data_IF_139901698489
#
_entry.id   IF_139901698489
#
_cell.length_a   1.000
_cell.length_b   1.000
_cell.length_c   1.000
_cell.angle_alpha   90.00
_cell.angle_beta   90.00
_cell.angle_gamma   90.00
#
_symmetry.space_group_name_H-M   'P 1'
#
loop_
_entity.id
_entity.type
_entity.pdbx_description
1 polymer ?
#
# COMPACT_ATOMS: atom_id res chain seq x y z
N UNK A 1 -7.53 -44.60 2.52
CA UNK A 1 -8.14 -43.64 1.97
C UNK A 1 -8.25 -42.30 2.86
N UNK A 2 -7.81 -42.67 4.07
CA UNK A 2 -7.45 -41.13 5.19
C UNK A 2 -5.98 -40.43 4.88
N UNK A 3 -5.08 -41.20 4.28
CA UNK A 3 -4.19 -40.60 3.70
C UNK A 3 -3.53 -40.17 2.33
N UNK A 4 -5.13 -40.13 1.53
CA UNK A 4 -4.78 -39.80 0.63
C UNK A 4 -5.69 -38.23 0.28
N UNK A 5 -6.86 -38.07 1.54
CA UNK A 5 -7.25 -36.84 1.97
C UNK A 5 -5.78 -35.69 2.43
N UNK A 6 -5.35 -36.21 3.13
CA UNK A 6 -4.15 -34.98 4.04
C UNK A 6 -3.34 -34.54 2.32
N UNK A 7 -2.31 -35.35 1.58
CA UNK A 7 -1.68 -34.98 1.00
C UNK A 7 -2.50 -33.88 -0.59
N UNK A 8 -4.23 -34.35 -0.69
CA UNK A 8 -4.73 -33.12 -1.55
C UNK A 8 -4.59 -32.33 -0.91
N UNK A 9 -5.20 -32.12 0.33
CA UNK A 9 -4.83 -30.77 1.47
C UNK A 9 -3.66 -30.10 1.94
N UNK A 10 -2.39 -30.50 1.72
CA UNK A 10 -1.22 -29.85 1.31
C UNK A 10 -0.68 -29.58 0.11
N UNK A 11 -1.02 -30.20 -1.10
CA UNK A 11 -0.82 -29.65 -2.04
C UNK A 11 -1.79 -27.82 -2.21
N UNK A 12 -2.76 -27.77 -1.92
CA UNK A 12 -3.24 -26.45 -1.95
C UNK A 12 -2.59 -25.34 -1.24
N UNK A 13 -1.46 -25.84 -0.34
CA UNK A 13 -0.74 -24.66 0.37
C UNK A 13 0.30 -23.69 -0.43
N UNK A 14 0.94 -24.65 -1.64
CA UNK A 14 1.64 -23.95 -2.53
C UNK A 14 1.58 -22.93 -3.38
N UNK A 15 0.72 -21.89 -3.50
CA UNK A 15 0.25 -21.36 -4.42
C UNK A 15 0.01 -19.80 -3.62
N UNK A 16 1.34 -19.17 -2.39
CA UNK A 16 1.42 -18.64 -2.17
C UNK A 16 2.35 -17.19 -3.06
N UNK A 17 1.63 -17.21 -4.21
CA UNK A 17 1.67 -15.64 -5.20
C UNK A 17 1.77 -14.63 -4.28
N UNK A 18 3.07 -13.42 -4.24
CA UNK A 18 2.20 -12.03 -3.61
C UNK A 18 1.28 -11.57 -4.24
N UNK A 19 0.21 -10.97 -3.24
CA UNK A 19 -1.63 -10.92 -3.54
C UNK A 19 -1.39 -9.93 -3.82
N UNK A 20 -1.40 -8.88 -5.41
CA UNK A 20 -2.03 -7.64 -5.44
C UNK A 20 -2.91 -7.02 -3.65
N UNK A 21 -2.61 -6.21 -3.27
CA UNK A 21 -3.68 -5.25 -2.65
C UNK A 21 -4.53 -4.66 -3.36
N UNK A 22 -5.99 -5.10 -3.05
CA UNK A 22 -6.85 -4.81 -3.95
C UNK A 22 -7.59 -3.11 -3.15
N UNK A 23 -8.14 -2.29 -3.92
CA UNK A 23 -8.54 -1.22 -3.29
C UNK A 23 -9.72 -1.16 -2.13
N UNK A 24 -10.59 -2.15 -1.98
CA UNK A 24 -10.93 -2.30 -0.38
C UNK A 24 -9.72 -2.80 0.72
N UNK A 25 -9.17 -3.57 0.30
CA UNK A 25 -8.30 -4.32 1.38
C UNK A 25 -7.05 -2.72 1.76
N UNK A 26 -6.68 -2.06 0.61
CA UNK A 26 -5.66 -0.64 0.98
C UNK A 26 -6.98 0.04 1.96
N UNK A 27 -8.41 0.63 1.75
CA UNK A 27 -8.92 1.22 2.32
C UNK A 27 -9.09 0.59 3.97
N UNK A 28 -9.29 -0.73 4.30
CA UNK A 28 -9.16 -1.19 5.55
C UNK A 28 -8.13 -0.72 6.24
N UNK A 29 -6.86 -0.97 5.45
CA UNK A 29 -5.45 -0.68 6.06
C UNK A 29 -5.73 0.88 6.18
N UNK A 30 -5.84 1.60 5.59
CA UNK A 30 -6.06 3.23 5.76
C UNK A 30 -6.82 3.28 7.13
N UNK A 31 -8.16 2.70 6.97
CA UNK A 31 -8.65 2.90 7.95
C UNK A 31 -8.55 2.32 9.48
N UNK A 32 -7.35 1.28 9.67
CA UNK A 32 -6.98 0.72 10.96
C UNK A 32 -5.92 1.64 10.97
N UNK A 33 -5.48 2.18 10.42
CA UNK A 33 -3.87 2.91 10.52
C UNK A 33 -4.88 4.46 11.38
N UNK A 34 -5.62 4.99 10.62
CA UNK A 34 -6.28 6.07 11.08
C UNK A 34 -6.94 6.39 12.48
N UNK A 35 -7.71 4.80 12.81
CA UNK A 35 -8.47 4.42 13.53
C UNK A 35 -7.34 4.07 15.41
N UNK A 36 -6.28 3.69 14.97
CA UNK A 36 -5.20 3.72 15.95
C UNK A 36 -5.19 4.90 16.57
N UNK A 37 -4.66 5.74 15.54
CA UNK A 37 -3.92 7.30 15.92
C UNK A 37 -4.71 8.11 16.47
N UNK A 38 -6.12 8.51 15.74
CA UNK A 38 -6.72 9.72 15.89
C UNK A 38 -8.63 9.43 15.55
N UNK A 39 -9.26 9.13 17.05
CA UNK A 39 -10.55 9.30 17.60
C UNK A 39 -11.34 10.22 16.69
N UNK A 40 -12.59 9.50 15.96
CA UNK A 40 -13.61 10.45 15.54
C UNK A 40 -12.95 10.92 14.22
N UNK A 41 -11.72 10.79 13.50
CA UNK A 41 -11.78 10.72 11.76
C UNK A 41 -11.66 9.16 11.58
N UNK A 42 -12.38 9.79 10.19
CA UNK A 42 -12.31 8.58 8.96
C UNK A 42 -11.68 8.35 7.83
N UNK A 43 -11.75 7.72 7.34
CA UNK A 43 -11.34 7.48 5.76
C UNK A 43 -12.40 7.39 4.79
N UNK A 44 -12.11 8.38 3.89
CA UNK A 44 -13.01 8.48 2.30
C UNK A 44 -12.87 7.34 1.44
N UNK A 45 -14.02 7.06 0.90
CA UNK A 45 -13.94 5.74 0.63
C UNK A 45 -13.93 5.73 -0.71
N UNK A 46 -13.43 6.90 -1.33
CA UNK A 46 -12.67 6.87 -3.02
C UNK A 46 -11.43 6.88 -2.74
N UNK A 47 -10.12 5.85 -3.04
CA UNK A 47 -9.09 6.32 -3.24
C UNK A 47 -8.91 7.09 -4.79
N UNK A 48 -7.56 8.19 -4.36
CA UNK A 48 -6.97 8.44 -5.86
C UNK A 48 -5.72 6.90 -5.91
N UNK A 49 -5.87 6.26 -7.08
CA UNK A 49 -5.29 5.43 -7.73
C UNK A 49 -3.87 5.80 -8.73
N UNK A 50 -2.79 5.73 -8.23
CA UNK A 50 -1.39 6.43 -8.97
C UNK A 50 -0.85 4.74 -9.88
N UNK A 51 -0.47 4.83 -11.30
CA UNK A 51 0.13 3.90 -11.43
C UNK A 51 1.53 3.78 -11.82
N UNK A 52 2.60 3.07 -12.13
CA UNK A 52 3.79 4.01 -12.89
C UNK A 52 3.64 3.71 -14.14
N UNK A 53 4.24 4.91 -14.76
CA UNK A 53 3.88 5.40 -16.00
C UNK A 53 5.11 4.42 -16.86
N UNK A 54 5.87 3.46 -15.85
CA UNK A 54 7.03 2.21 -16.58
C UNK A 54 6.32 1.30 -17.09
N UNK A 55 4.74 1.07 -16.19
CA UNK A 55 4.31 -0.15 -16.91
C UNK A 55 2.43 0.02 -17.46
N UNK A 56 2.56 1.02 -18.71
CA UNK A 56 1.52 1.61 -18.81
C UNK A 56 0.10 0.59 -19.15
N UNK A 57 0.29 -1.00 -18.74
CA UNK A 57 0.08 -2.12 -19.27
C UNK A 57 -0.22 -2.93 -17.74
N UNK A 58 0.07 -2.22 -15.88
CA UNK A 58 0.28 -2.85 -14.89
C UNK A 58 -1.22 -2.82 -14.96
N UNK A 59 -2.25 -3.96 -14.32
CA UNK A 59 -3.09 -4.02 -14.42
C UNK A 59 -3.71 -3.81 -12.70
N UNK A 60 -2.65 -3.54 -12.37
CA UNK A 60 -2.86 -2.83 -10.94
C UNK A 60 -2.09 -1.63 -10.32
N UNK A 61 -2.73 -0.75 -9.50
CA UNK A 61 -2.10 0.55 -8.83
C UNK A 61 -0.64 -0.10 -7.84
N UNK A 62 -0.08 0.91 -8.32
CA UNK A 62 0.99 1.10 -7.21
C UNK A 62 1.00 1.03 -6.01
N UNK A 63 0.04 2.43 -5.62
CA UNK A 63 -0.68 2.50 -4.55
C UNK A 63 -2.13 3.18 -4.51
N UNK A 64 -2.57 3.28 -3.20
CA UNK A 64 -3.70 4.22 -2.85
C UNK A 64 -3.36 5.16 -2.03
N UNK A 65 -4.15 6.43 -2.26
CA UNK A 65 -4.43 7.87 -1.62
C UNK A 65 -5.51 8.06 -1.20
N UNK A 66 -5.73 8.05 0.40
CA UNK A 66 -7.19 7.97 0.87
C UNK A 66 -6.96 9.93 1.40
N UNK A 67 -7.97 10.19 1.72
CA UNK A 67 -8.28 11.46 2.15
C UNK A 67 -8.68 10.95 3.25
N UNK A 68 -8.86 11.67 4.42
CA UNK A 68 -9.51 11.71 5.75
C UNK A 68 -10.95 12.45 5.69
N UNK A 69 -11.82 12.14 6.63
CA UNK A 69 -12.96 13.04 6.94
C UNK A 69 -12.71 13.89 7.20
N UNK A 70 -13.37 15.68 7.07
CA UNK A 70 -12.98 16.70 7.58
C UNK A 70 -11.95 17.25 7.28
N UNK A 71 -11.35 16.88 6.25
CA UNK A 71 -9.79 17.62 5.73
C UNK A 71 -9.06 17.31 7.10
N UNK A 72 -8.81 16.27 7.57
CA UNK A 72 -7.69 16.05 8.33
C UNK A 72 -6.62 15.01 7.17
N UNK A 73 -6.21 15.22 6.42
CA UNK A 73 -4.77 15.07 5.81
C UNK A 73 -5.40 13.64 5.11
N UNK A 74 -4.26 12.97 4.76
CA UNK A 74 -4.69 11.41 4.12
C UNK A 74 -3.30 10.52 4.15
N UNK A 75 -3.55 9.56 3.48
CA UNK A 75 -3.11 8.10 3.67
C UNK A 75 -2.75 7.64 2.41
N UNK A 76 -1.31 7.62 2.34
CA UNK A 76 -1.08 6.77 0.91
C UNK A 76 -0.41 5.24 1.46
N UNK A 77 -0.92 4.40 0.87
CA UNK A 77 -1.21 2.77 1.53
C UNK A 77 -0.94 2.33 -0.16
N UNK A 78 0.30 1.19 0.11
CA UNK A 78 0.94 0.63 -0.88
C UNK A 78 -0.35 -0.25 -1.64
N UNK A 79 -0.01 -0.50 -3.15
CA UNK A 79 -0.57 -1.53 -3.78
C UNK A 79 -0.33 -2.82 -3.95
N UNK A 80 1.31 -2.95 -3.21
CA UNK A 80 1.94 -3.84 -3.44
C UNK A 80 2.34 -4.79 -1.90
N UNK A 81 1.63 -6.26 -1.25
CA UNK A 81 2.18 -6.26 -0.12
C UNK A 81 3.81 -6.61 -0.11
N UNK A 82 4.21 -6.80 -0.73
CA UNK A 82 5.57 -6.79 -0.33
C UNK A 82 6.36 -5.79 0.49
N UNK A 83 5.86 -4.33 0.00
CA UNK A 83 6.24 -3.31 0.96
C UNK A 83 5.67 -2.79 2.02
N UNK A 84 6.03 -1.88 2.75
CA UNK A 84 4.90 -1.24 3.63
C UNK A 84 3.81 -1.08 3.53
N UNK A 85 2.92 -1.23 4.38
CA UNK A 85 1.27 -1.27 4.28
C UNK A 85 1.09 0.26 3.79
N UNK A 86 1.78 0.75 5.02
CA UNK A 86 1.20 2.57 4.49
C UNK A 86 3.26 3.33 4.28
N UNK A 87 3.14 3.94 3.17
CA UNK A 87 3.94 5.05 2.37
C UNK A 87 3.96 5.68 3.16
N UNK A 88 3.34 6.25 3.45
CA UNK A 88 3.44 7.58 4.36
C UNK A 88 1.80 8.53 4.30
N UNK A 89 2.45 9.61 5.02
CA UNK A 89 0.44 10.57 5.40
C UNK A 89 0.55 11.57 5.69
N UNK A 90 -0.16 12.53 6.07
CA UNK A 90 -0.12 13.70 6.06
C UNK A 90 -1.58 14.04 6.88
N UNK A 91 -1.15 15.13 7.98
CA UNK A 91 -2.47 15.03 9.00
C UNK A 91 -3.41 15.93 9.23
N UNK A 92 -3.37 16.79 8.28
CA UNK A 92 -3.74 18.03 7.86
C UNK A 92 -4.07 18.14 6.19
N UNK A 93 -4.89 18.94 6.02
CA UNK A 93 -5.29 19.13 4.47
C UNK A 93 -6.37 17.94 3.51
N UNK A 94 -6.18 17.74 2.19
CA UNK A 94 -6.45 16.55 1.41
C UNK A 94 -5.35 16.65 0.56
N UNK A 95 -5.41 15.45 0.06
CA UNK A 95 -4.51 14.88 -1.48
C UNK A 95 -5.95 15.47 -2.54
N UNK A 96 -5.38 16.23 -3.71
CA UNK A 96 -6.25 16.84 -4.55
C UNK A 96 -5.60 16.77 -5.97
N UNK A 97 -5.82 15.31 -6.81
CA UNK A 97 -5.20 14.88 -8.07
C UNK A 97 -4.95 15.95 -9.05
N UNK A 98 -5.42 16.80 -9.05
CA UNK A 98 -5.25 18.23 -10.29
C UNK A 98 -4.13 19.11 -9.24
N UNK A 99 -3.88 19.08 -8.19
CA UNK A 99 -3.42 20.23 -7.91
C UNK A 99 -2.05 19.69 -6.87
N UNK A 100 -1.16 18.67 -7.56
CA UNK A 100 0.10 18.12 -6.43
C UNK A 100 1.25 18.67 -6.89
N UNK A 101 1.75 19.47 -5.69
CA UNK A 101 3.25 19.94 -5.92
C UNK A 101 4.01 19.24 -6.84
N UNK A 102 5.18 19.78 -7.53
CA UNK A 102 5.84 19.12 -8.19
C UNK A 102 6.56 17.73 -7.66
N UNK A 103 7.09 18.69 -6.66
CA UNK A 103 8.73 17.39 -5.53
C UNK A 103 7.62 16.37 -4.76
N UNK A 104 6.52 16.66 -4.77
CA UNK A 104 5.19 15.59 -4.04
C UNK A 104 5.08 14.64 -5.50
N UNK A 105 4.89 14.98 -6.51
CA UNK A 105 4.60 14.45 -7.84
C UNK A 105 5.96 13.86 -8.22
N UNK A 106 7.02 14.18 -8.24
CA UNK A 106 8.07 13.05 -8.56
C UNK A 106 8.34 11.79 -7.59
N UNK A 107 8.06 12.27 -6.20
CA UNK A 107 8.42 11.48 -4.96
C UNK A 107 7.37 10.26 -5.31
N UNK A 108 5.68 10.26 -5.28
CA UNK A 108 5.12 9.31 -5.88
C UNK A 108 5.35 8.78 -7.00
N UNK A 109 6.42 9.11 -8.22
CA UNK A 109 6.47 8.57 -9.57
C UNK A 109 7.53 7.92 -8.62
N UNK A 110 8.72 8.25 -7.74
CA UNK A 110 9.81 7.03 -7.50
C UNK A 110 9.60 6.31 -6.56
N UNK A 111 8.26 6.29 -5.79
CA UNK A 111 7.30 5.21 -5.31
C UNK A 111 6.73 4.30 -5.95
N UNK A 112 5.95 4.82 -7.15
CA UNK A 112 5.59 3.92 -8.30
C UNK A 112 6.85 3.52 -9.21
N UNK A 113 7.52 3.55 -9.29
CA UNK A 113 9.13 2.81 -9.50
C UNK A 113 9.51 1.92 -9.00
N UNK A 114 9.98 2.23 -7.84
CA UNK A 114 10.46 1.33 -6.61
C UNK A 114 9.76 0.10 -6.66
N UNK A 115 8.18 0.44 -6.55
CA UNK A 115 7.41 -1.03 -6.59
C UNK A 115 7.06 -1.84 -7.53
N UNK A 116 7.23 -0.83 -9.12
CA UNK A 116 6.96 -1.86 -9.84
C UNK A 116 8.94 -2.53 -10.29
N UNK A 117 9.55 -2.39 -9.74
CA UNK A 117 10.83 -2.37 -9.82
C UNK A 117 11.21 -4.15 -9.70
N UNK A 118 10.24 -4.51 -8.13
CA UNK A 118 9.72 -5.61 -7.19
C UNK A 118 9.37 -6.66 -8.78
N UNK A 119 8.74 -6.46 -9.30
CA UNK A 119 8.24 -7.21 -10.51
C UNK A 119 9.45 -7.72 -11.72
N UNK A 120 10.22 -6.53 -12.08
CA UNK A 120 11.21 -6.40 -12.60
C UNK A 120 12.75 -7.61 -12.31
N UNK A 121 12.70 -7.48 -10.66
CA UNK A 121 13.88 -8.37 -10.53
C UNK A 121 13.07 -9.15 -9.37
N UNK A 122 12.30 -9.84 -10.02
CA UNK A 122 11.51 -11.19 -9.26
C UNK A 122 11.71 -11.41 -8.23
N UNK A 123 11.29 -9.76 -7.14
CA UNK A 123 11.19 -10.39 -5.94
C UNK A 123 10.23 -10.96 -5.43
N UNK A 124 10.00 -11.78 -4.12
CA UNK A 124 9.11 -12.63 -3.85
C UNK A 124 8.87 -11.94 -2.34
N UNK A 125 7.94 -12.39 -1.49
CA UNK A 125 8.17 -11.89 -0.41
C UNK A 125 9.15 -12.71 0.29
N UNK A 126 9.12 -13.82 -0.16
CA UNK A 126 9.88 -15.08 0.96
C UNK A 126 11.38 -14.57 0.40
N UNK A 127 11.82 -13.68 -0.84
CA UNK A 127 13.15 -13.61 -0.98
C UNK A 127 13.20 -12.14 -0.67
N UNK A 128 12.56 -11.37 0.30
CA UNK A 128 12.82 -10.29 0.42
C UNK A 128 13.90 -10.51 1.97
N UNK A 129 14.91 -9.97 1.61
CA UNK A 129 15.98 -10.64 2.89
C UNK A 129 16.19 -9.17 4.05
N UNK A 130 15.80 -8.06 3.72
CA UNK A 130 15.75 -7.03 4.57
C UNK A 130 14.15 -7.14 5.58
N UNK A 131 14.52 -7.03 6.65
CA UNK A 131 13.30 -6.99 8.08
C UNK A 131 12.55 -5.59 7.47
N UNK A 132 11.04 -6.00 7.79
CA UNK A 132 10.52 -4.59 7.97
C UNK A 132 11.19 -3.63 9.04
N UNK A 133 11.28 -2.30 8.46
CA UNK A 133 12.22 -1.21 9.66
C UNK A 133 10.86 -1.16 11.01
N UNK A 134 11.21 -1.19 11.58
CA UNK A 134 10.52 -0.66 12.65
C UNK A 134 11.18 0.52 13.24
N UNK A 135 10.57 1.54 13.11
CA UNK A 135 10.85 3.10 12.87
C UNK A 135 10.23 3.02 14.22
N UNK A 136 10.03 3.99 15.64
CA UNK A 136 9.39 4.53 16.13
C UNK A 136 8.68 5.76 15.18
N UNK A 137 7.44 5.75 15.72
CA UNK A 137 6.71 7.16 14.94
C UNK A 137 7.86 8.44 15.22
N UNK A 138 8.25 8.76 14.28
CA UNK A 138 8.58 10.39 14.65
C UNK A 138 7.69 11.27 14.85
N UNK A 139 7.39 12.34 15.81
CA UNK A 139 6.46 13.25 15.93
C UNK A 139 6.95 13.97 14.48
N UNK A 140 5.84 15.24 14.20
CA UNK A 140 6.32 16.20 13.09
C UNK A 140 7.06 17.22 13.73
N UNK A 141 7.88 17.78 13.13
CA UNK A 141 8.57 18.87 13.84
C UNK A 141 7.64 20.10 13.81
N UNK A 142 7.52 21.13 15.01
CA UNK A 142 7.10 21.80 15.45
C UNK A 142 7.63 23.12 15.42
#
# INVERSE_FOLDING_TARGET
MKKILIITSLLLALTAAASPISSSQARQIASDFVGQRRSGVTVESTPVNLKSNMMANAQQSSFYIFNTTGKKGYVIVSGDDRTMPILGYVDNGNFDPNNIPPNMKEMLEHYAQEISMLDQLGITRENLTAPRPTHNSISPMI
#
